data_IF_237633689724
#
_entry.id   IF_237633689724
#
_cell.length_a   1.000
_cell.length_b   1.000
_cell.length_c   1.000
_cell.angle_alpha   90.00
_cell.angle_beta   90.00
_cell.angle_gamma   90.00
#
_symmetry.space_group_name_H-M   'P 1'
#
loop_
_entity.id
_entity.type
_entity.pdbx_description
1 polymer ?
#
# COMPACT_ATOMS: atom_id res chain seq x y z
N UNK A 1 6.95 -30.97 17.13
CA UNK A 1 6.69 -29.32 17.15
C UNK A 1 4.82 -28.68 17.31
N UNK A 2 4.59 -28.57 18.63
CA UNK A 2 3.65 -28.12 18.55
C UNK A 2 3.37 -26.39 18.13
N UNK A 3 2.61 -26.06 17.34
CA UNK A 3 2.02 -25.01 16.88
C UNK A 3 1.19 -24.67 18.18
N UNK A 4 1.28 -23.73 18.42
CA UNK A 4 0.36 -22.90 20.02
C UNK A 4 -0.87 -22.99 19.25
N UNK A 5 -2.17 -23.67 20.01
CA UNK A 5 -3.45 -23.30 19.87
C UNK A 5 -3.72 -21.97 19.79
N UNK A 6 -3.27 -21.26 20.68
CA UNK A 6 -3.57 -19.28 20.24
C UNK A 6 -3.03 -19.13 19.30
N UNK A 7 -1.79 -19.17 18.91
CA UNK A 7 -1.89 -18.70 17.53
C UNK A 7 -2.22 -19.10 16.46
N UNK A 8 -2.60 -19.87 16.12
CA UNK A 8 -3.76 -20.58 15.26
C UNK A 8 -5.37 -19.94 15.68
N UNK A 9 -6.11 -19.69 16.58
CA UNK A 9 -6.87 -19.19 17.03
C UNK A 9 -6.99 -17.99 16.42
N UNK A 10 -5.96 -16.75 16.48
CA UNK A 10 -5.72 -15.66 16.57
C UNK A 10 -6.17 -15.44 15.26
N UNK A 11 -5.11 -16.10 13.99
CA UNK A 11 -5.12 -16.04 12.54
C UNK A 11 -6.21 -16.34 11.78
N UNK A 12 -6.95 -17.17 12.14
CA UNK A 12 -8.43 -17.16 11.83
C UNK A 12 -9.35 -16.01 11.60
N UNK A 13 -9.50 -15.34 13.28
CA UNK A 13 -10.18 -14.31 13.33
C UNK A 13 -9.60 -13.11 12.79
N UNK A 14 -8.73 -12.88 12.28
CA UNK A 14 -7.48 -11.92 11.50
C UNK A 14 -8.26 -12.64 9.81
N UNK A 15 -8.20 -13.46 9.37
CA UNK A 15 -8.53 -13.79 8.47
C UNK A 15 -9.61 -13.81 7.89
N UNK A 16 -11.35 -13.91 8.58
CA UNK A 16 -12.13 -13.54 8.31
C UNK A 16 -12.93 -12.37 8.65
N UNK A 17 -11.58 -11.33 8.86
CA UNK A 17 -11.82 -10.03 8.34
C UNK A 17 -11.63 -9.08 7.19
N UNK A 18 -10.33 -10.13 6.89
CA UNK A 18 -9.96 -10.07 5.89
C UNK A 18 -10.72 -10.27 4.47
N UNK A 19 -11.62 -11.23 4.48
CA UNK A 19 -12.28 -12.08 3.49
C UNK A 19 -13.37 -10.87 3.49
N UNK A 20 -14.19 -10.49 4.77
CA UNK A 20 -15.16 -9.79 4.44
C UNK A 20 -15.02 -8.25 3.87
N UNK A 21 -13.82 -7.65 4.14
CA UNK A 21 -13.02 -6.49 3.33
C UNK A 21 -12.76 -6.60 2.16
N UNK A 22 -12.49 -7.84 1.41
CA UNK A 22 -12.13 -8.54 0.43
C UNK A 22 -13.79 -8.43 -0.44
N UNK A 23 -14.75 -9.35 0.07
CA UNK A 23 -15.91 -9.20 -0.31
C UNK A 23 -16.79 -8.12 -0.84
N UNK A 24 -16.26 -7.24 0.56
CA UNK A 24 -17.02 -5.55 0.32
C UNK A 24 -16.41 -4.88 -0.51
N UNK A 25 -14.70 -5.08 -1.08
CA UNK A 25 -14.33 -4.25 -2.41
C UNK A 25 -15.08 -4.78 -3.28
N UNK A 26 -14.78 -5.74 -3.70
CA UNK A 26 -14.82 -6.59 -4.54
C UNK A 26 -17.03 -6.30 -5.13
N UNK A 27 -17.41 -6.51 -4.10
CA UNK A 27 -19.06 -5.77 -4.66
C UNK A 27 -19.49 -4.00 -4.91
N UNK A 28 -18.43 -3.40 -4.50
CA UNK A 28 -18.24 -1.68 -4.83
C UNK A 28 -17.91 -2.17 -6.07
N UNK A 29 -16.66 -2.91 -6.60
CA UNK A 29 -16.58 -2.69 -7.98
C UNK A 29 -17.25 -3.14 -8.59
N UNK A 30 -18.29 -4.49 -8.73
CA UNK A 30 -18.95 -4.85 -9.27
C UNK A 30 -20.26 -4.03 -9.51
N UNK A 31 -20.57 -2.87 -7.81
CA UNK A 31 -21.89 -1.80 -8.00
C UNK A 31 -21.37 -1.26 -8.90
N UNK A 32 -20.10 -0.43 -8.78
CA UNK A 32 -19.34 0.50 -9.57
C UNK A 32 -19.77 0.28 -10.79
N UNK A 33 -19.15 -0.73 -11.55
CA UNK A 33 -19.55 -1.18 -12.91
C UNK A 33 -21.37 -1.34 -13.39
N UNK A 34 -21.65 -1.76 -12.30
CA UNK A 34 -23.17 -1.94 -12.65
C UNK A 34 -24.15 -0.53 -12.99
N UNK A 35 -23.57 0.36 -12.21
CA UNK A 35 -24.16 1.89 -11.76
C UNK A 35 -23.53 2.93 -13.55
N UNK A 36 -22.16 3.07 -13.42
CA UNK A 36 -21.49 3.20 -14.61
C UNK A 36 -21.96 2.60 -15.89
N UNK A 37 -21.88 1.75 -15.62
CA UNK A 37 -22.48 1.03 -17.37
C UNK A 37 -23.83 1.06 -17.77
N UNK A 38 -24.70 0.80 -16.75
CA UNK A 38 -26.24 0.62 -16.79
C UNK A 38 -26.96 1.70 -16.35
N UNK A 39 -26.94 2.30 -15.30
CA UNK A 39 -27.47 3.37 -14.87
C UNK A 39 -27.16 5.24 -15.69
N UNK A 40 -25.99 4.93 -15.62
CA UNK A 40 -25.41 6.58 -16.22
C UNK A 40 -25.24 6.17 -17.86
N UNK A 41 -24.52 5.20 -18.50
CA UNK A 41 -24.58 5.00 -19.78
C UNK A 41 -25.38 4.99 -20.59
N UNK A 42 -26.09 3.72 -20.18
CA UNK A 42 -27.17 2.85 -21.23
C UNK A 42 -28.26 3.81 -21.16
N UNK A 43 -29.08 4.15 -19.59
CA UNK A 43 -30.26 4.26 -19.36
C UNK A 43 -30.06 6.45 -19.49
N UNK A 44 -29.07 6.64 -18.56
CA UNK A 44 -29.27 8.12 -18.64
C UNK A 44 -29.11 8.89 -19.90
N UNK A 45 -27.47 8.39 -20.76
CA UNK A 45 -26.75 8.95 -21.43
C UNK A 45 -27.53 9.09 -22.96
N UNK A 46 -27.02 7.20 -22.89
CA UNK A 46 -27.70 7.08 -24.54
C UNK A 46 -29.25 7.11 -24.64
N UNK A 47 -30.28 6.75 -23.59
CA UNK A 47 -31.74 6.47 -23.98
C UNK A 47 -32.15 7.24 -23.25
N UNK A 48 -31.99 8.50 -22.73
CA UNK A 48 -32.70 9.28 -22.19
C UNK A 48 -32.26 11.01 -22.65
N UNK A 49 -30.92 11.11 -22.72
CA UNK A 49 -30.30 11.86 -23.09
C UNK A 49 -30.17 11.82 -25.18
N UNK A 50 -30.17 10.98 -25.50
CA UNK A 50 -30.19 10.60 -26.33
C UNK A 50 -28.74 10.61 -27.48
N UNK A 51 -27.57 10.85 -25.96
CA UNK A 51 -26.13 10.96 -26.69
C UNK A 51 -25.34 10.23 -26.80
N UNK A 52 -25.84 9.21 -28.09
CA UNK A 52 -25.25 7.61 -28.51
C UNK A 52 -23.86 8.00 -28.56
N UNK A 53 -22.79 8.66 -29.11
CA UNK A 53 -21.59 8.75 -29.15
C UNK A 53 -20.82 8.91 -27.88
N UNK A 54 -20.87 9.99 -27.44
CA UNK A 54 -20.44 10.25 -25.92
C UNK A 54 -20.76 9.12 -24.93
N UNK A 55 -22.45 8.70 -24.92
CA UNK A 55 -22.53 7.21 -24.12
C UNK A 55 -21.84 6.39 -24.26
N UNK A 56 -21.67 5.97 -25.71
CA UNK A 56 -20.88 4.87 -25.95
C UNK A 56 -19.13 4.61 -25.67
N UNK A 57 -18.48 5.77 -26.04
CA UNK A 57 -17.26 6.38 -25.09
C UNK A 57 -17.28 6.12 -24.00
N UNK A 58 -18.00 7.02 -22.95
CA UNK A 58 -17.99 6.43 -21.46
C UNK A 58 -18.27 4.92 -21.50
N UNK A 59 -19.05 4.00 -21.32
CA UNK A 59 -19.09 3.16 -21.62
C UNK A 59 -18.27 2.05 -21.59
N UNK A 60 -17.63 2.37 -22.95
CA UNK A 60 -16.06 1.55 -23.32
C UNK A 60 -15.05 2.33 -22.29
N UNK A 61 -15.11 3.14 -21.84
CA UNK A 61 -14.14 3.79 -20.75
C UNK A 61 -14.39 3.08 -19.46
N UNK A 62 -15.24 3.17 -18.82
CA UNK A 62 -15.94 2.49 -17.28
C UNK A 62 -15.82 1.14 -17.44
N UNK A 63 -16.30 0.45 -18.66
CA UNK A 63 -16.14 -1.24 -18.53
C UNK A 63 -14.42 -1.74 -18.97
N UNK A 64 -13.87 -0.99 -19.37
CA UNK A 64 -12.32 -1.17 -19.47
C UNK A 64 -11.58 -0.74 -17.93
N UNK A 65 -12.05 0.39 -17.36
CA UNK A 65 -11.24 0.78 -16.51
C UNK A 65 -11.64 -0.11 -14.99
N UNK A 66 -12.64 0.01 -15.09
CA UNK A 66 -13.65 -0.89 -13.15
C UNK A 66 -13.20 -2.22 -13.90
N UNK A 67 -12.95 -3.11 -14.86
CA UNK A 67 -12.75 -4.44 -15.06
C UNK A 67 -11.34 -4.52 -15.13
N UNK A 68 -10.66 -3.73 -15.69
CA UNK A 68 -9.05 -3.58 -15.24
C UNK A 68 -8.65 -3.39 -13.61
N UNK A 69 -9.68 -2.77 -13.01
CA UNK A 69 -9.56 -2.48 -11.41
C UNK A 69 -9.66 -3.68 -10.92
N UNK A 70 -11.05 -4.56 -11.08
CA UNK A 70 -11.32 -5.61 -10.57
C UNK A 70 -10.30 -6.73 -11.25
N UNK A 71 -9.86 -6.85 -12.11
CA UNK A 71 -8.39 -8.00 -12.57
C UNK A 71 -7.52 -7.70 -11.67
N UNK A 72 -6.52 -5.95 -11.59
CA UNK A 72 -5.84 -6.35 -10.78
C UNK A 72 -6.05 -6.52 -9.17
N UNK A 73 -6.62 -6.20 -9.18
CA UNK A 73 -7.48 -6.56 -7.34
C UNK A 73 -7.29 -7.85 -7.17
N UNK A 74 -8.14 -8.66 -7.60
CA UNK A 74 -7.98 -10.14 -8.14
C UNK A 74 -6.43 -10.53 -7.59
N UNK A 75 -5.87 -9.90 -8.96
CA UNK A 75 -4.35 -10.36 -8.90
C UNK A 75 -3.60 -10.35 -7.59
N UNK A 76 -4.09 -9.30 -6.57
CA UNK A 76 -3.21 -9.02 -5.48
C UNK A 76 -3.92 -10.34 -4.44
N UNK A 77 -4.99 -10.42 -4.53
CA UNK A 77 -5.39 -11.55 -3.70
C UNK A 77 -5.26 -12.61 -3.71
N UNK A 78 -4.76 -13.10 -4.75
CA UNK A 78 -4.50 -14.46 -5.16
C UNK A 78 -2.73 -14.55 -4.52
N UNK A 79 -2.14 -15.57 -4.62
CA UNK A 79 -0.98 -16.57 -4.33
C UNK A 79 -0.59 -16.09 -2.97
N UNK A 80 -1.21 -15.85 -2.07
CA UNK A 80 -1.11 -16.23 -0.30
C UNK A 80 0.10 -17.08 -0.04
N UNK A 81 0.10 -18.39 -1.00
CA UNK A 81 0.69 -19.22 -0.34
C UNK A 81 2.11 -19.16 -1.02
N UNK A 82 2.00 -19.25 -2.25
CA UNK A 82 3.34 -19.44 -3.35
C UNK A 82 4.52 -18.16 -3.23
N UNK A 83 4.78 -17.22 -2.18
CA UNK A 83 5.56 -16.46 -1.96
C UNK A 83 6.11 -16.61 -0.46
N UNK A 84 6.05 -17.71 -0.32
CA UNK A 84 6.93 -18.53 0.96
C UNK A 84 8.42 -18.01 0.47
N UNK A 85 9.16 -17.47 1.09
CA UNK A 85 10.73 -17.17 1.02
C UNK A 85 11.32 -18.97 0.69
N UNK A 86 11.81 -18.79 -0.59
CA UNK A 86 12.21 -20.28 -0.77
C UNK A 86 13.32 -20.56 0.36
N UNK A 87 12.77 -21.38 1.01
CA UNK A 87 13.80 -22.05 2.22
C UNK A 87 15.09 -22.17 1.37
N UNK A 88 16.30 -20.78 1.46
CA UNK A 88 17.49 -21.12 0.98
C UNK A 88 18.67 -21.79 2.12
N UNK A 89 19.39 -22.84 1.86
CA UNK A 89 20.32 -22.43 2.65
C UNK A 89 20.82 -21.45 3.21
N UNK A 90 21.40 -21.58 4.76
CA UNK A 90 22.27 -20.34 4.68
C UNK A 90 23.50 -20.75 4.32
N UNK A 91 23.83 -19.74 3.83
CA UNK A 91 24.99 -19.40 2.80
C UNK A 91 26.28 -19.17 3.56
N UNK A 92 27.54 -19.99 3.97
CA UNK A 92 28.37 -19.64 4.40
C UNK A 92 29.11 -18.38 4.20
N UNK A 93 29.90 -17.76 5.63
CA UNK A 93 30.66 -16.67 5.49
C UNK A 93 31.75 -16.50 4.50
N UNK A 94 32.30 -17.60 4.52
CA UNK A 94 33.35 -17.44 3.65
C UNK A 94 33.48 -17.36 2.35
N UNK A 95 32.47 -18.35 1.91
CA UNK A 95 31.57 -17.79 0.71
C UNK A 95 31.05 -16.39 -0.40
N UNK A 96 31.03 -14.84 0.88
CA UNK A 96 30.47 -13.78 0.53
C UNK A 96 31.62 -13.04 0.23
N UNK A 97 31.78 -12.71 -0.78
CA UNK A 97 32.76 -11.70 -1.80
C UNK A 97 32.75 -10.37 -1.41
N UNK A 98 31.22 -10.27 -1.73
CA UNK A 98 30.15 -8.67 -1.51
C UNK A 98 30.14 -8.53 -0.12
N UNK A 99 30.02 -6.83 0.25
CA UNK A 99 29.43 -6.31 1.61
C UNK A 99 27.74 -7.03 1.47
N UNK A 100 27.65 -7.59 2.77
CA UNK A 100 26.10 -7.87 3.11
C UNK A 100 25.83 -7.33 4.61
N UNK A 101 24.13 -7.46 4.44
CA UNK A 101 23.79 -6.83 5.73
C UNK A 101 24.16 -8.15 6.59
N UNK A 102 24.02 -7.82 8.09
CA UNK A 102 24.53 -8.76 9.42
C UNK A 102 23.53 -8.18 10.53
N UNK A 103 23.19 -9.52 11.17
CA UNK A 103 22.49 -9.34 12.47
C UNK A 103 23.00 -8.62 13.57
N UNK A 104 23.95 -8.98 13.36
CA UNK A 104 25.03 -8.61 15.13
C UNK A 104 26.12 -7.61 14.62
N UNK A 105 27.18 -7.76 15.48
CA UNK A 105 28.79 -6.92 15.44
C UNK A 105 29.82 -7.96 15.20
N UNK A 106 29.14 -9.47 15.14
CA UNK A 106 30.03 -10.91 14.91
C UNK A 106 29.86 -11.16 12.76
N UNK A 107 29.03 -9.93 12.86
CA UNK A 107 28.98 -10.01 10.86
C UNK A 107 28.34 -11.87 10.75
N UNK A 108 27.06 -12.00 11.52
CA UNK A 108 26.08 -13.05 11.59
C UNK A 108 24.76 -12.81 10.80
N UNK A 109 24.68 -14.08 9.34
CA UNK A 109 23.79 -13.53 9.03
C UNK A 109 22.10 -13.87 9.79
N UNK A 110 20.95 -12.97 9.56
CA UNK A 110 19.60 -12.87 10.25
C UNK A 110 19.37 -14.63 10.08
N UNK A 111 18.72 -14.90 11.18
CA UNK A 111 17.74 -16.29 11.01
C UNK A 111 16.45 -15.50 11.74
N UNK A 112 15.41 -16.23 11.53
CA UNK A 112 14.03 -16.28 11.95
C UNK A 112 13.59 -17.41 12.70
N UNK A 113 13.62 -16.87 13.87
CA UNK A 113 12.98 -18.05 15.03
C UNK A 113 11.86 -18.62 15.08
N UNK A 114 10.87 -17.59 14.51
CA UNK A 114 9.82 -18.06 14.05
C UNK A 114 9.22 -19.35 13.28
N UNK A 115 10.39 -19.06 12.02
CA UNK A 115 10.91 -20.33 10.85
C UNK A 115 11.20 -21.11 11.06
N UNK A 116 11.50 -21.41 12.47
CA UNK A 116 12.62 -22.36 13.03
C UNK A 116 14.18 -22.61 12.50
N UNK A 117 14.64 -21.21 13.01
CA UNK A 117 16.09 -20.88 12.34
C UNK A 117 15.99 -20.51 11.14
N UNK A 118 15.32 -20.61 10.09
CA UNK A 118 15.77 -20.70 8.52
C UNK A 118 15.97 -19.17 8.79
N UNK A 119 16.82 -19.27 7.44
CA UNK A 119 18.11 -17.92 6.92
C UNK A 119 17.05 -16.76 6.61
N UNK A 120 16.95 -15.54 7.11
CA UNK A 120 16.40 -14.39 6.71
C UNK A 120 17.30 -13.47 5.95
N UNK A 121 17.05 -13.31 4.45
CA UNK A 121 17.96 -12.90 3.47
C UNK A 121 17.80 -11.06 3.73
N UNK A 122 18.50 -10.17 2.82
CA UNK A 122 18.31 -8.91 3.33
C UNK A 122 17.14 -8.52 3.01
N UNK A 123 16.43 -7.39 3.86
CA UNK A 123 14.54 -7.07 3.33
C UNK A 123 13.96 -8.17 3.45
N UNK A 124 13.95 -8.93 4.01
CA UNK A 124 12.70 -10.01 4.62
C UNK A 124 12.49 -9.57 5.85
N UNK A 125 11.16 -10.44 6.28
CA UNK A 125 10.38 -10.00 7.68
C UNK A 125 9.65 -11.13 7.21
N UNK A 126 9.27 -11.68 9.08
CA UNK A 126 7.88 -12.49 9.03
C UNK A 126 6.86 -11.59 9.72
N UNK A 127 6.10 -12.14 8.65
CA UNK A 127 4.69 -11.63 8.93
C UNK A 127 3.84 -12.27 9.93
N UNK A 128 3.85 -11.99 10.88
CA UNK A 128 2.77 -12.96 11.90
C UNK A 128 1.47 -12.98 11.63
N UNK A 129 0.62 -11.80 10.53
CA UNK A 129 -0.51 -12.54 10.44
C UNK A 129 -0.85 -13.95 9.03
N UNK A 130 0.66 -13.76 8.38
CA UNK A 130 0.51 -14.41 7.29
C UNK A 130 1.41 -15.79 8.11
N UNK A 131 2.02 -15.46 8.97
CA UNK A 131 2.86 -16.66 9.73
C UNK A 131 4.16 -17.37 8.98
N UNK A 132 4.60 -16.59 8.34
CA UNK A 132 5.61 -16.98 7.13
C UNK A 132 6.44 -16.11 7.06
N UNK A 133 7.67 -16.13 6.50
CA UNK A 133 8.59 -14.96 6.47
C UNK A 133 8.83 -14.48 4.65
N UNK A 134 8.85 -13.51 3.84
CA UNK A 134 8.40 -12.80 2.96
C UNK A 134 9.69 -11.79 2.65
N UNK A 135 9.77 -12.31 1.34
CA UNK A 135 11.00 -11.54 0.58
C UNK A 135 10.94 -10.16 0.06
N UNK A 136 11.65 -9.15 0.21
CA UNK A 136 11.62 -7.56 -0.24
C UNK A 136 10.33 -7.40 1.10
N UNK A 137 9.97 -7.52 2.33
CA UNK A 137 9.05 -7.54 2.67
C UNK A 137 8.37 -5.92 2.89
N UNK A 138 7.28 -5.94 2.22
CA UNK A 138 6.98 -3.78 2.77
C UNK A 138 5.86 -4.11 3.94
N UNK A 139 4.58 -4.71 3.62
CA UNK A 139 4.00 -4.84 4.75
C UNK A 139 2.56 -5.62 4.60
N UNK A 140 2.03 -6.13 4.76
CA UNK A 140 0.73 -7.33 5.35
C UNK A 140 -0.69 -5.90 5.17
N UNK A 141 -1.18 -6.09 4.16
CA UNK A 141 -2.12 -5.37 4.00
C UNK A 141 -3.67 -5.78 3.88
N UNK A 142 -4.61 -5.24 5.08
CA UNK A 142 -5.61 -6.37 5.32
C UNK A 142 -6.82 -6.38 4.09
N UNK A 143 -6.59 -4.82 3.76
CA UNK A 143 -7.28 -4.63 1.75
C UNK A 143 -7.30 -5.53 0.60
N UNK A 144 -6.29 -6.19 0.80
CA UNK A 144 -6.07 -7.10 -0.21
C UNK A 144 -5.55 -8.88 0.22
N UNK A 145 -6.06 -8.48 1.85
CA UNK A 145 -5.65 -9.92 2.60
C UNK A 145 -4.21 -10.55 2.35
N UNK A 146 -3.28 -9.73 2.10
CA UNK A 146 -1.92 -10.49 1.61
C UNK A 146 -0.93 -9.25 2.03
N UNK A 147 0.59 -10.17 1.90
CA UNK A 147 1.87 -9.12 1.74
C UNK A 147 1.94 -8.34 0.42
N UNK A 148 2.36 -7.23 1.08
CA UNK A 148 2.63 -6.38 -0.12
C UNK A 148 4.47 -6.58 -0.10
N UNK A 149 4.91 -7.41 -1.15
CA UNK A 149 6.24 -7.38 -1.86
C UNK A 149 7.42 -6.54 -2.28
N UNK A 150 8.22 -6.41 -2.93
CA UNK A 150 8.45 -6.16 -3.94
C UNK A 150 8.46 -6.67 -5.44
N UNK A 151 8.10 -7.78 -5.70
CA UNK A 151 7.29 -8.50 -6.95
C UNK A 151 5.98 -8.08 -6.92
N UNK A 152 5.76 -7.74 -6.18
CA UNK A 152 3.86 -7.44 -6.18
C UNK A 152 3.90 -5.65 -5.78
N UNK A 153 4.58 -5.00 -5.84
CA UNK A 153 4.83 -3.65 -5.91
C UNK A 153 4.12 -2.74 -7.05
N UNK A 154 4.23 -3.32 -8.16
CA UNK A 154 4.18 -2.85 -9.42
C UNK A 154 2.53 -2.90 -9.78
N UNK A 155 1.77 -4.47 -9.19
CA UNK A 155 0.63 -4.17 -9.22
C UNK A 155 -0.54 -3.57 -8.20
N UNK A 156 0.32 -3.59 -6.83
CA UNK A 156 -0.29 -2.38 -5.80
C UNK A 156 0.05 -1.27 -6.37
N UNK A 157 0.72 -0.32 -6.76
CA UNK A 157 0.72 0.78 -7.32
C UNK A 157 -0.46 1.10 -9.16
N UNK A 158 0.04 -0.32 -9.76
CA UNK A 158 -1.40 0.01 -10.77
C UNK A 158 -2.88 0.16 -9.56
N UNK A 159 -2.68 -0.79 -9.03
CA UNK A 159 -4.19 -0.49 -8.17
C UNK A 159 -4.42 1.12 -7.83
N UNK A 160 -3.62 1.49 -6.93
CA UNK A 160 -3.18 2.81 -6.03
C UNK A 160 -3.81 3.40 -7.21
N UNK A 161 -3.36 3.81 -8.35
CA UNK A 161 -3.47 4.47 -9.83
C UNK A 161 -4.67 4.22 -10.15
N UNK A 162 -4.93 3.55 -10.50
CA UNK A 162 -6.30 3.17 -11.52
C UNK A 162 -7.47 3.12 -10.58
N UNK A 163 -7.42 3.00 -9.06
CA UNK A 163 -8.60 3.59 -8.62
C UNK A 163 -8.98 4.92 -9.35
N UNK A 164 -8.24 5.77 -8.40
CA UNK A 164 -8.71 7.49 -8.78
C UNK A 164 -8.85 7.79 -10.09
N UNK A 165 -8.32 7.14 -11.01
CA UNK A 165 -8.93 7.24 -12.62
C UNK A 165 -10.03 6.46 -13.01
N UNK A 166 -10.51 5.22 -12.37
CA UNK A 166 -11.53 4.80 -12.74
C UNK A 166 -12.22 5.88 -11.90
N UNK A 167 -13.04 6.07 -10.54
CA UNK A 167 -13.54 6.89 -10.17
C UNK A 167 -14.03 8.45 -10.96
N UNK A 168 -12.42 9.15 -11.18
CA UNK A 168 -12.67 10.39 -12.00
C UNK A 168 -13.88 10.07 -13.28
N UNK A 169 -13.05 9.42 -14.03
CA UNK A 169 -13.94 8.64 -15.18
C UNK A 169 -15.53 8.66 -14.57
N UNK A 170 -15.60 7.79 -13.85
CA UNK A 170 -17.34 7.14 -13.90
C UNK A 170 -17.98 8.65 -13.30
N UNK A 171 -17.16 9.56 -12.68
CA UNK A 171 -18.36 10.86 -11.62
C UNK A 171 -18.13 11.82 -12.51
N UNK A 172 -17.41 11.75 -13.98
CA UNK A 172 -17.33 13.38 -14.36
C UNK A 172 -18.95 13.66 -15.41
N UNK A 173 -19.51 12.31 -15.94
CA UNK A 173 -20.85 13.11 -16.41
C UNK A 173 -21.66 13.32 -15.29
N UNK A 174 -21.52 13.08 -14.20
CA UNK A 174 -22.76 13.27 -13.15
C UNK A 174 -22.18 14.20 -11.82
N UNK A 175 -20.84 14.76 -12.34
CA UNK A 175 -20.70 15.60 -11.17
C UNK A 175 -21.39 16.90 -11.06
N UNK A 176 -21.82 17.11 -12.34
CA UNK A 176 -23.05 18.45 -12.61
C UNK A 176 -24.39 18.22 -11.53
N UNK A 177 -24.73 16.84 -11.91
CA UNK A 177 -26.43 16.56 -10.79
C UNK A 177 -26.43 16.06 -9.69
N UNK A 178 -25.40 15.49 -9.42
CA UNK A 178 -24.97 15.05 -7.67
C UNK A 178 -24.47 16.60 -7.28
N UNK A 179 -23.89 17.81 -7.24
CA UNK A 179 -23.50 18.80 -6.75
C UNK A 179 -24.84 19.45 -6.81
N UNK A 180 -25.90 19.35 -7.49
CA UNK A 180 -27.04 20.60 -7.53
C UNK A 180 -28.40 19.80 -6.87
N UNK A 181 -28.40 18.41 -6.51
CA UNK A 181 -28.81 17.55 -6.11
C UNK A 181 -28.28 17.79 -4.26
N UNK A 182 -26.90 17.91 -3.69
CA UNK A 182 -26.29 17.87 -3.07
C UNK A 182 -27.19 18.97 -1.92
N UNK A 183 -26.86 20.47 -2.87
CA UNK A 183 -27.19 21.91 -2.71
C UNK A 183 -28.73 21.51 -2.71
N UNK A 184 -29.72 20.74 -3.39
CA UNK A 184 -31.05 21.44 -3.14
C UNK A 184 -30.93 20.33 -2.09
N UNK A 185 -30.92 19.16 -1.68
CA UNK A 185 -31.38 18.33 -0.11
C UNK A 185 -30.44 18.95 1.23
N UNK A 186 -29.83 19.83 1.30
CA UNK A 186 -29.05 21.16 2.11
C UNK A 186 -30.43 22.36 2.11
N UNK A 187 -30.84 22.88 1.26
CA UNK A 187 -31.87 23.92 0.80
C UNK A 187 -33.23 23.21 1.28
N UNK A 188 -34.00 22.50 1.22
CA UNK A 188 -34.85 22.24 1.06
C UNK A 188 -35.02 21.59 2.78
N UNK A 189 -33.47 20.55 3.68
CA UNK A 189 -33.36 20.36 4.91
C UNK A 189 -33.44 21.52 5.95
N UNK A 190 -32.79 22.75 4.82
CA UNK A 190 -33.07 24.34 5.56
C UNK A 190 -34.18 24.86 5.64
N UNK A 191 -34.90 24.64 4.57
CA UNK A 191 -36.46 25.52 4.75
C UNK A 191 -37.52 24.68 5.44
N UNK A 192 -37.59 22.98 5.45
CA UNK A 192 -38.34 22.05 6.10
C UNK A 192 -38.55 22.26 7.65
N UNK A 193 -39.82 23.29 7.95
CA UNK A 193 -40.35 23.70 9.32
C UNK A 193 -39.65 22.36 10.76
N UNK A 194 -39.56 21.54 10.37
CA UNK A 194 -39.42 19.71 11.37
C UNK A 194 -38.04 19.76 11.24
N UNK A 195 -37.51 20.02 10.13
CA UNK A 195 -35.96 19.67 10.10
C UNK A 195 -35.15 20.45 10.72
N UNK A 196 -35.79 22.06 10.67
CA UNK A 196 -34.80 23.09 10.97
C UNK A 196 -35.25 22.74 12.66
N UNK A 197 -36.43 22.05 13.43
CA UNK A 197 -36.44 22.24 14.97
C UNK A 197 -35.80 20.99 15.14
N UNK A 198 -36.03 19.74 14.76
CA UNK A 198 -35.16 18.79 15.12
C UNK A 198 -33.81 18.99 15.21
N UNK A 199 -33.08 19.29 14.12
CA UNK A 199 -31.77 19.11 13.49
C UNK A 199 -31.15 20.78 13.59
N UNK A 200 -31.20 21.60 12.39
CA UNK A 200 -30.35 22.69 12.18
C UNK A 200 -30.74 24.15 13.65
N UNK A 201 -31.24 23.90 14.27
CA UNK A 201 -32.10 24.90 15.29
C UNK A 201 -31.45 23.91 17.36
N UNK A 202 -31.42 22.83 17.06
CA UNK A 202 -30.95 22.15 18.28
C UNK A 202 -29.60 22.31 18.28
N UNK A 203 -29.09 22.98 19.15
CA UNK A 203 -27.59 23.09 19.53
C UNK A 203 -26.56 21.85 19.71
N UNK A 204 -27.38 20.98 20.09
CA UNK A 204 -26.51 19.74 20.16
C UNK A 204 -26.33 19.24 18.71
N UNK A 205 -26.71 19.36 17.74
CA UNK A 205 -26.05 18.78 16.03
C UNK A 205 -24.41 19.62 16.07
N UNK A 206 -23.99 20.46 16.88
CA UNK A 206 -22.66 20.87 16.76
C UNK A 206 -21.82 20.08 17.13
N UNK A 207 -22.19 19.58 18.65
CA UNK A 207 -21.25 18.82 19.51
C UNK A 207 -21.48 16.97 18.71
N UNK A 208 -22.89 16.49 19.10
CA UNK A 208 -23.10 15.14 19.49
C UNK A 208 -22.82 14.26 18.19
N UNK A 209 -22.91 14.96 16.83
CA UNK A 209 -22.76 13.71 15.58
C UNK A 209 -21.90 14.58 14.47
N UNK A 210 -20.83 14.30 14.96
CA UNK A 210 -19.73 14.52 14.13
C UNK A 210 -19.21 16.39 13.87
N UNK A 211 -19.69 17.08 14.83
CA UNK A 211 -19.00 18.43 15.13
C UNK A 211 -19.74 19.33 14.07
N UNK A 212 -18.57 20.39 13.23
CA UNK A 212 -19.25 21.14 12.42
C UNK A 212 -19.63 20.09 11.35
N UNK A 213 -18.52 19.32 10.57
CA UNK A 213 -18.59 18.54 9.40
C UNK A 213 -20.14 17.49 9.33
N UNK A 214 -20.58 17.04 10.28
CA UNK A 214 -21.26 16.11 10.76
C UNK A 214 -22.89 16.83 10.90
N UNK A 215 -23.16 18.11 11.51
CA UNK A 215 -23.87 19.05 11.08
C UNK A 215 -24.50 18.89 9.94
N UNK A 216 -23.50 19.08 8.50
CA UNK A 216 -24.22 19.37 7.17
C UNK A 216 -24.21 18.03 6.29
N UNK A 217 -23.84 16.93 7.17
CA UNK A 217 -23.87 15.35 6.72
C UNK A 217 -25.77 15.57 6.71
N UNK A 218 -25.42 15.25 8.01
CA UNK A 218 -26.54 14.96 8.65
C UNK A 218 -27.86 15.60 8.26
N UNK A 219 -27.72 16.99 7.96
CA UNK A 219 -28.82 18.24 7.87
C UNK A 219 -29.34 18.11 5.71
N UNK A 220 -27.89 17.32 5.51
CA UNK A 220 -28.35 16.69 3.51
C UNK A 220 -28.83 15.22 3.70
N UNK A 221 -28.36 14.65 4.40
CA UNK A 221 -29.06 13.14 4.63
C UNK A 221 -31.00 13.41 4.81
N UNK A 222 -30.76 14.49 5.80
CA UNK A 222 -32.08 14.84 5.62
C UNK A 222 -33.12 15.29 5.23
N UNK A 223 -32.43 15.97 4.41
CA UNK A 223 -33.17 16.73 2.49
C UNK A 223 -33.48 15.40 2.21
N UNK A 224 -32.31 14.40 1.81
CA UNK A 224 -32.64 13.44 0.69
C UNK A 224 -33.68 12.89 0.99
N UNK A 225 -33.63 12.72 2.93
CA UNK A 225 -34.95 11.67 3.05
C UNK A 225 -36.35 12.53 2.58
N UNK A 226 -36.58 13.88 3.03
CA UNK A 226 -37.64 14.97 2.80
C UNK A 226 -37.87 14.45 1.17
N UNK A 227 -36.53 14.52 0.08
CA UNK A 227 -36.99 14.98 -1.27
C UNK A 227 -37.62 13.20 -1.62
N UNK A 228 -37.09 12.06 -0.94
CA UNK A 228 -37.63 10.90 -1.40
C UNK A 228 -38.99 10.45 -1.39
N UNK A 229 -39.93 11.47 -0.98
CA UNK A 229 -41.78 11.49 -1.30
C UNK A 229 -41.88 11.94 -2.40
N UNK A 230 -41.24 13.00 -2.90
CA UNK A 230 -41.34 13.68 -4.38
C UNK A 230 -40.90 12.98 -5.71
N UNK A 231 -40.33 11.87 -5.62
CA UNK A 231 -39.64 10.95 -6.35
C UNK A 231 -40.70 10.42 -7.37
N UNK A 232 -40.29 10.53 -8.46
CA UNK A 232 -41.10 10.28 -9.89
C UNK A 232 -40.63 8.73 -10.41
N UNK A 233 -41.94 7.48 -10.66
CA UNK A 233 -41.33 6.13 -11.15
C UNK A 233 -40.41 6.43 -12.60
N UNK A 234 -41.17 7.47 -13.41
CA UNK A 234 -40.57 7.58 -14.99
C UNK A 234 -39.33 8.04 -15.26
N UNK A 235 -38.80 8.94 -14.19
CA UNK A 235 -37.26 9.91 -14.51
C UNK A 235 -36.40 8.35 -13.61
N UNK A 236 -35.02 8.72 -14.92
CA UNK A 236 -33.82 7.89 -14.30
C UNK A 236 -33.33 8.29 -13.33
N UNK A 237 -32.60 6.70 -12.72
CA UNK A 237 -32.20 7.21 -11.30
C UNK A 237 -31.07 8.54 -10.95
N UNK A 238 -30.42 9.09 -12.15
CA UNK A 238 -29.57 10.04 -11.82
C UNK A 238 -30.01 11.39 -11.75
N UNK A 239 -31.17 11.57 -12.25
CA UNK A 239 -32.71 12.75 -12.78
C UNK A 239 -33.08 12.55 -11.21
N UNK A 240 -32.81 12.49 -10.34
CA UNK A 240 -33.40 12.08 -9.20
C UNK A 240 -32.77 12.00 -7.57
N UNK A 241 -32.68 12.99 -6.69
CA UNK A 241 -31.96 13.28 -5.64
C UNK A 241 -31.93 11.60 -5.46
N UNK A 242 -30.91 11.20 -4.63
CA UNK A 242 -31.50 9.73 -4.09
C UNK A 242 -29.77 9.72 -3.13
N UNK A 243 -29.57 9.53 -1.70
CA UNK A 243 -28.69 9.11 -0.92
C UNK A 243 -27.90 8.45 -1.27
N UNK A 244 -28.30 6.79 -1.43
CA UNK A 244 -27.62 6.17 -2.38
C UNK A 244 -26.57 6.23 -2.87
N UNK A 245 -27.08 7.28 -4.60
CA UNK A 245 -25.95 7.47 -5.07
C UNK A 245 -24.95 8.17 -4.86
N UNK A 246 -25.00 9.47 -4.07
CA UNK A 246 -24.78 10.23 -3.14
C UNK A 246 -23.44 9.80 -2.18
N UNK A 247 -23.89 8.13 -1.65
CA UNK A 247 -23.15 8.12 -0.63
C UNK A 247 -22.02 7.69 -1.02
N UNK A 248 -22.44 6.56 -2.04
CA UNK A 248 -20.97 5.56 -3.05
C UNK A 248 -20.47 6.63 -3.65
N UNK A 249 -20.53 7.72 -4.57
CA UNK A 249 -19.66 8.53 -5.10
C UNK A 249 -18.79 9.65 -4.08
N UNK A 250 -19.32 9.76 -2.72
CA UNK A 250 -18.68 10.31 -1.98
C UNK A 250 -17.64 9.71 -1.27
N UNK A 251 -17.78 7.78 -0.52
CA UNK A 251 -16.84 6.63 -0.65
C UNK A 251 -16.30 6.72 -1.15
N UNK A 252 -16.69 6.58 -3.08
CA UNK A 252 -15.42 6.41 -3.80
C UNK A 252 -14.54 7.16 -4.28
N UNK A 253 -14.91 8.59 -4.11
CA UNK A 253 -14.04 9.44 -4.10
C UNK A 253 -13.06 9.92 -2.59
N UNK A 254 -13.47 9.37 -1.36
CA UNK A 254 -12.55 9.76 0.06
C UNK A 254 -11.48 8.20 -0.27
N UNK A 255 -12.28 7.10 -0.80
CA UNK A 255 -11.31 5.99 -1.33
C UNK A 255 -10.20 6.46 -1.98
N UNK A 256 -10.24 6.77 -3.47
CA UNK A 256 -10.08 7.50 -4.05
C UNK A 256 -8.97 8.67 -4.41
N UNK A 257 -8.77 9.34 -2.98
CA UNK A 257 -8.01 10.22 -2.19
C UNK A 257 -6.98 9.32 -1.48
N UNK A 258 -7.36 8.65 -0.91
CA UNK A 258 -6.77 8.00 0.16
C UNK A 258 -5.64 7.12 -1.05
N UNK A 259 -5.92 6.36 -1.86
CA UNK A 259 -5.27 5.52 -2.49
C UNK A 259 -4.61 6.25 -3.45
N UNK A 260 -4.58 7.37 -3.89
CA UNK A 260 -3.36 8.37 -4.67
C UNK A 260 -2.59 9.04 -3.65
N UNK A 261 -3.10 9.34 -2.33
CA UNK A 261 -2.07 9.57 -1.67
C UNK A 261 -1.04 8.51 -0.76
N UNK A 262 -1.06 7.25 -0.58
CA UNK A 262 -0.74 6.46 -0.52
C UNK A 262 0.57 5.82 -1.62
N UNK A 263 -0.38 5.80 -3.37
CA UNK A 263 0.31 5.59 -3.70
C UNK A 263 1.45 6.54 -4.29
N UNK A 264 1.32 7.66 -3.92
CA UNK A 264 2.00 8.81 -4.26
C UNK A 264 3.19 8.90 -3.05
N UNK A 265 2.64 8.70 -1.75
CA UNK A 265 4.11 8.17 -0.87
C UNK A 265 4.65 6.93 -0.88
N UNK A 266 4.04 5.63 -1.56
CA UNK A 266 4.92 4.61 -1.79
C UNK A 266 5.74 5.12 -2.74
N UNK A 267 5.41 5.37 -4.21
CA UNK A 267 6.39 6.22 -4.82
C UNK A 267 7.60 6.98 -4.24
N UNK A 268 7.15 7.62 -3.53
CA UNK A 268 8.23 8.80 -2.52
C UNK A 268 9.63 7.44 -2.26
N UNK A 269 8.75 6.65 -1.36
CA UNK A 269 9.64 6.10 -0.89
C UNK A 269 10.32 4.65 -1.28
N UNK A 270 9.75 4.39 -2.80
CA UNK A 270 10.53 3.43 -3.88
C UNK A 270 11.60 4.40 -4.60
N UNK A 271 11.51 5.93 -4.82
CA UNK A 271 12.53 6.75 -5.40
C UNK A 271 13.79 7.00 -4.90
N UNK A 272 13.42 6.53 -3.09
CA UNK A 272 14.48 6.88 -2.15
C UNK A 272 14.90 5.34 -1.87
N UNK A 273 15.08 4.23 -2.29
CA UNK A 273 15.77 2.76 -2.34
C UNK A 273 14.46 2.55 -1.06
N UNK A 274 14.35 2.83 -0.65
CA UNK A 274 13.45 2.40 0.95
C UNK A 274 12.13 1.06 0.68
N UNK A 275 11.99 0.40 1.32
CA UNK A 275 10.55 0.00 1.92
C UNK A 275 10.02 1.13 2.70
N UNK A 276 8.09 0.91 2.96
CA UNK A 276 7.93 1.21 3.93
C UNK A 276 8.27 0.83 5.40
N UNK A 277 9.17 -0.78 5.50
CA UNK A 277 9.44 -0.88 6.41
C UNK A 277 10.79 -0.46 6.93
N UNK A 278 11.42 -0.02 5.84
CA UNK A 278 12.69 0.76 6.41
C UNK A 278 12.57 1.94 6.71
N UNK A 279 11.73 2.83 5.81
CA UNK A 279 11.34 4.25 6.46
C UNK A 279 10.83 4.02 7.85
N UNK A 280 9.84 3.27 8.31
CA UNK A 280 9.73 3.09 9.56
C UNK A 280 10.89 2.62 11.22
N UNK A 281 11.30 1.67 10.22
CA UNK A 281 12.47 1.15 11.27
C UNK A 281 13.83 1.65 10.97
N UNK A 282 14.42 2.46 10.08
CA UNK A 282 15.39 2.72 10.26
C UNK A 282 16.02 4.00 11.33
N UNK A 283 15.03 4.56 12.18
CA UNK A 283 15.66 5.23 13.50
C UNK A 283 14.91 3.98 15.03
N UNK A 284 14.87 2.86 15.10
CA UNK A 284 14.70 2.32 16.27
C UNK A 284 15.75 1.24 16.17
N UNK A 285 15.92 0.43 15.19
CA UNK A 285 16.97 -0.68 15.24
C UNK A 285 18.41 -0.46 14.70
N UNK A 286 19.68 -0.78 14.90
CA UNK A 286 20.40 -0.77 14.69
C UNK A 286 20.63 -1.69 13.81
N UNK A 287 21.54 -1.44 11.84
CA UNK A 287 21.24 -2.04 10.96
C UNK A 287 22.85 -2.33 11.10
N UNK A 288 23.52 -3.28 10.71
CA UNK A 288 24.86 -3.53 10.53
C UNK A 288 25.41 -4.29 9.15
N UNK A 289 26.79 -4.12 8.68
CA UNK A 289 26.76 -4.16 7.21
C UNK A 289 28.72 -4.66 7.66
N UNK A 290 28.48 -6.24 7.40
CA UNK A 290 29.90 -6.88 7.12
C UNK A 290 30.32 -6.57 5.66
N UNK A 291 31.72 -6.21 5.75
CA UNK A 291 32.49 -5.85 4.59
C UNK A 291 33.89 -6.53 4.58
N UNK A 292 33.63 -7.66 3.74
CA UNK A 292 34.76 -8.88 3.74
C UNK A 292 36.30 -7.78 3.19
N UNK A 293 36.89 -8.17 3.36
CA UNK A 293 38.75 -7.40 3.05
C UNK A 293 38.91 -8.28 2.41
N UNK A 294 39.28 -7.04 1.01
CA UNK A 294 39.78 -8.07 -0.17
C UNK A 294 40.91 -8.85 -0.17
N UNK A 295 41.16 -9.89 -0.60
CA UNK A 295 42.08 -10.83 -0.83
C UNK A 295 43.12 -10.32 -1.82
N UNK A 296 43.01 -9.34 -1.57
CA UNK A 296 44.58 -8.28 -3.12
C UNK A 296 45.41 -7.41 -2.35
N UNK A 297 46.14 -8.49 -1.74
CA UNK A 297 47.83 -7.66 -1.70
C UNK A 297 48.31 -7.66 0.03
N UNK A 298 48.08 -7.79 1.08
CA UNK A 298 48.63 -7.66 1.92
C UNK A 298 48.42 -8.93 2.79
N UNK A 299 50.07 -9.64 2.90
CA UNK A 299 50.43 -10.26 3.84
C UNK A 299 49.81 -10.99 4.97
N UNK A 300 49.63 -12.24 4.72
CA UNK A 300 48.78 -12.82 5.97
C UNK A 300 49.33 -13.02 7.64
N UNK A 301 49.87 -11.84 8.04
CA UNK A 301 50.91 -12.08 9.04
C UNK A 301 50.67 -10.43 10.05
N UNK A 302 48.79 -9.75 10.25
CA UNK A 302 48.98 -9.17 10.61
C UNK A 302 47.45 -9.29 10.92
N UNK A 303 47.04 -10.38 11.79
CA UNK A 303 45.70 -10.57 12.31
C UNK A 303 45.48 -9.81 13.75
N UNK A 304 45.48 -8.05 13.44
CA UNK A 304 44.83 -7.40 14.82
C UNK A 304 43.03 -7.43 14.05
N UNK A 305 42.58 -7.26 15.25
CA UNK A 305 41.01 -7.67 15.94
C UNK A 305 40.01 -6.46 15.40
N UNK A 306 40.35 -6.09 14.20
CA UNK A 306 39.24 -4.85 13.39
C UNK A 306 38.20 -5.73 12.99
N UNK A 307 37.00 -5.54 14.00
CA UNK A 307 35.44 -6.11 13.48
C UNK A 307 35.34 -5.39 12.16
N UNK A 308 35.39 -6.16 10.75
CA UNK A 308 35.00 -6.09 9.45
C UNK A 308 32.88 -5.72 9.38
N UNK A 309 32.89 -4.90 10.57
CA UNK A 309 31.57 -5.04 10.55
C UNK A 309 30.85 -3.03 10.61
N UNK A 310 30.19 -2.57 10.11
CA UNK A 310 30.33 -1.40 9.96
C UNK A 310 28.89 -1.13 10.51
N UNK A 311 27.83 0.02 11.30
CA UNK A 311 26.83 -0.06 11.41
C UNK A 311 26.02 1.23 10.57
N UNK A 312 25.23 0.82 9.85
CA UNK A 312 24.23 2.04 9.24
C UNK A 312 23.85 3.07 10.14
N UNK A 313 24.32 4.12 9.72
CA UNK A 313 24.08 5.51 10.77
C UNK A 313 22.61 6.02 10.37
N UNK A 314 21.67 6.63 11.72
CA UNK A 314 20.34 6.97 11.51
C UNK A 314 20.11 8.07 10.38
N UNK A 315 19.63 7.85 9.74
CA UNK A 315 18.70 8.53 8.38
C UNK A 315 19.47 7.87 6.81
N UNK A 316 20.44 6.97 6.97
CA UNK A 316 21.52 6.58 5.98
C UNK A 316 19.97 5.64 5.00
N UNK A 317 20.35 5.43 3.30
CA UNK A 317 19.37 4.72 3.06
C UNK A 317 20.39 3.93 2.24
N UNK A 318 20.34 2.73 3.10
CA UNK A 318 21.58 1.13 2.53
C UNK A 318 21.47 1.00 0.99
N UNK A 319 19.88 1.04 0.53
CA UNK A 319 19.61 0.06 -0.63
C UNK A 319 19.46 1.53 -1.61
N UNK A 320 19.43 2.29 -1.27
CA UNK A 320 19.20 3.79 -2.36
C UNK A 320 20.83 3.82 -3.41
N UNK A 321 20.20 3.75 -5.14
CA UNK A 321 21.12 3.22 -5.63
C UNK A 321 20.65 4.66 -6.86
N UNK A 322 20.08 5.74 -6.31
CA UNK A 322 19.28 6.77 -7.27
C UNK A 322 17.83 6.49 -7.95
N UNK A 323 17.28 7.77 -8.10
CA UNK A 323 15.89 7.59 -8.20
C UNK A 323 15.78 6.64 -9.34
N UNK A 324 16.29 6.69 -10.60
CA UNK A 324 16.34 5.69 -12.02
C UNK A 324 16.63 4.50 -11.61
N UNK A 325 17.79 4.11 -10.67
CA UNK A 325 17.65 2.79 -10.70
C UNK A 325 16.77 2.09 -9.93
N UNK A 326 16.53 2.59 -8.71
CA UNK A 326 15.55 2.47 -7.51
C UNK A 326 14.27 2.20 -8.49
N UNK A 327 13.57 3.01 -9.47
CA UNK A 327 12.10 2.86 -10.36
C UNK A 327 12.71 1.48 -10.92
N UNK A 328 13.68 1.68 -11.93
CA UNK A 328 13.97 0.33 -12.57
C UNK A 328 13.99 -1.09 -11.89
N UNK A 329 14.33 -1.06 -10.29
CA UNK A 329 14.58 -2.07 -10.17
C UNK A 329 13.15 -2.77 -9.24
N UNK A 330 11.94 -1.93 -8.78
CA UNK A 330 10.56 -2.26 -8.88
C UNK A 330 10.44 -2.85 -10.55
N UNK A 331 10.46 -2.44 -11.73
CA UNK A 331 9.83 -2.85 -12.61
C UNK A 331 10.79 -4.00 -13.26
N UNK A 332 12.10 -4.12 -13.07
CA UNK A 332 12.83 -5.39 -13.26
C UNK A 332 12.28 -6.64 -12.74
N UNK A 333 12.41 -7.94 -13.42
CA UNK A 333 11.67 -9.20 -13.12
C UNK A 333 11.93 -9.61 -11.74
N UNK A 334 12.18 -10.69 -11.45
CA UNK A 334 11.89 -11.31 -9.98
C UNK A 334 13.41 -11.16 -9.55
N UNK A 335 13.61 -11.24 -8.62
CA UNK A 335 14.77 -11.44 -7.62
C UNK A 335 15.58 -12.66 -7.64
N UNK A 336 14.85 -13.71 -8.16
CA UNK A 336 14.82 -15.08 -8.70
C UNK A 336 15.45 -15.16 -9.84
N UNK A 337 16.74 -15.58 -10.11
CA UNK A 337 17.11 -16.32 -11.45
C UNK A 337 17.23 -17.32 -11.26
N UNK A 338 16.64 -18.74 -11.55
CA UNK A 338 17.03 -20.31 -11.54
C UNK A 338 17.13 -20.58 -9.87
N UNK A 339 16.24 -20.27 -9.10
CA UNK A 339 15.80 -20.76 -8.00
C UNK A 339 17.19 -20.28 -7.04
N UNK A 340 18.15 -19.08 -7.37
CA UNK A 340 19.60 -18.70 -6.49
C UNK A 340 19.24 -17.72 -6.24
N UNK A 341 19.06 -17.33 -4.67
CA UNK A 341 18.55 -15.79 -4.32
C UNK A 341 20.09 -14.89 -5.00
N UNK A 342 19.55 -13.62 -5.46
CA UNK A 342 20.02 -12.46 -5.35
C UNK A 342 20.80 -11.78 -4.63
N UNK A 343 21.97 -11.23 -3.94
CA UNK A 343 21.74 -10.11 -3.31
C UNK A 343 20.96 -8.66 -3.95
N UNK A 344 20.91 -7.94 -2.98
CA UNK A 344 20.42 -6.76 -2.85
C UNK A 344 21.57 -5.33 -3.09
N UNK A 345 22.18 -5.01 -4.25
CA UNK A 345 23.27 -3.65 -4.07
C UNK A 345 22.94 -2.67 -2.86
N UNK A 346 24.13 -2.80 -2.18
CA UNK A 346 24.15 -1.70 -1.16
C UNK A 346 24.50 -0.41 -2.36
N UNK A 347 23.99 1.18 -1.39
CA UNK A 347 24.42 2.09 -1.66
C UNK A 347 25.97 2.63 -1.79
N UNK A 348 26.72 2.80 -2.85
CA UNK A 348 28.41 3.06 -2.93
C UNK A 348 28.24 3.93 -2.01
N UNK A 349 27.70 4.94 -1.71
CA UNK A 349 28.18 6.38 -0.89
C UNK A 349 28.46 5.80 0.82
N UNK A 350 27.35 4.82 0.76
CA UNK A 350 27.21 4.16 2.06
C UNK A 350 28.49 3.20 2.80
N UNK A 351 28.59 2.48 1.47
CA UNK A 351 30.02 1.77 1.70
C UNK A 351 31.54 2.28 1.50
N UNK A 352 31.48 3.70 1.15
CA UNK A 352 32.53 4.22 1.09
C UNK A 352 33.02 4.93 2.26
N UNK A 353 31.73 5.40 2.73
CA UNK A 353 31.88 6.14 4.51
C UNK A 353 32.14 4.72 5.16
N UNK A 354 31.57 3.80 5.11
CA UNK A 354 31.79 2.63 6.03
C UNK A 354 33.36 2.78 5.77
N UNK A 355 33.65 1.97 4.75
CA UNK A 355 35.29 1.30 3.98
C UNK A 355 36.25 2.70 4.94
N UNK A 356 35.83 4.26 4.73
CA UNK A 356 36.88 5.04 5.33
C UNK A 356 37.17 5.25 7.07
N UNK A 357 35.86 5.00 7.84
CA UNK A 357 35.64 4.89 8.77
C UNK A 357 36.42 3.36 9.71
N UNK A 358 36.56 2.67 8.63
CA UNK A 358 37.07 1.42 9.46
C UNK A 358 38.78 1.58 8.98
N UNK A 359 39.03 1.96 7.71
CA UNK A 359 40.52 2.55 7.71
C UNK A 359 41.11 4.30 8.37
N UNK A 360 40.20 4.68 8.90
CA UNK A 360 40.56 5.58 9.43
C UNK A 360 40.63 4.35 11.12
N UNK A 361 40.08 3.80 11.88
CA UNK A 361 39.89 2.89 12.85
C UNK A 361 41.85 2.10 13.41
N UNK A 362 41.75 1.32 11.84
CA UNK A 362 43.04 1.03 11.76
C UNK A 362 44.43 1.53 12.05
N UNK A 363 44.55 2.91 11.20
CA UNK A 363 45.21 3.94 11.38
C UNK A 363 45.32 4.41 12.44
N UNK A 364 44.33 5.07 13.08
CA UNK A 364 44.43 5.70 14.58
C UNK A 364 44.93 4.25 15.94
N UNK A 365 44.57 3.19 15.73
CA UNK A 365 45.36 1.76 16.47
C UNK A 365 46.84 1.60 16.38
N UNK A 366 47.19 2.05 15.25
CA UNK A 366 48.59 1.43 14.79
C UNK A 366 49.32 2.85 16.02
N UNK A 367 48.75 4.19 15.29
CA UNK A 367 49.63 5.36 15.98
C UNK A 367 49.68 5.75 17.40
N UNK A 368 48.57 4.55 18.09
CA UNK A 368 49.16 4.67 19.86
C UNK A 368 49.93 3.69 20.37
N UNK A 369 50.76 3.22 19.75
CA UNK A 369 51.36 2.24 20.25
C UNK A 369 53.45 2.37 19.93
N UNK A 370 53.39 3.65 19.49
CA UNK A 370 55.12 4.25 19.82
C UNK A 370 55.28 5.18 21.29
#
# INVERSE_FOLDING_TARGET
MRRSTSGQKGRRGTRLVELFIQTFVLSIIAYSLHITSFEIACKWLIIYHGRKLIGGLYLIAVVFLISLLGIVYTSLLMGRETHNTPRYRLPEKDDLTEPYECANLDGDLATCLKCSGAWKPPRSHHCSTCGVCRMDFDHHCPWVGNCVTRPRMKTFLSMLFLAPVACSVSLIPVYHILTRHMSLALRISQQNAWANQVWWNWYGSWIFFGGPFGRWIFGMALGFRILKAERRADLPLIEQPNLRLFAISAFGLLLSLFTLALGLWTIRDILRGMTTLDAIRSTRYPRYVYIPRNLSGDSAESVSSGNNVAAVLPGERLYDLGYRANLRDIFAGPTTINAMYVWPKLNPTVLDRMRKTMGNISTASTGAAI
#
